data_IF_202098969265
#
_entry.id   IF_202098969265
#
_cell.length_a   1.000
_cell.length_b   1.000
_cell.length_c   1.000
_cell.angle_alpha   90.00
_cell.angle_beta   90.00
_cell.angle_gamma   90.00
#
_symmetry.space_group_name_H-M   'P 1'
#
loop_
_entity.id
_entity.type
_entity.pdbx_description
1 polymer ?
#
# COMPACT_ATOMS: atom_id res chain seq x y z
N UNK A 1 1.29 18.71 44.95
CA UNK A 1 0.93 17.89 43.50
C UNK A 1 0.97 18.72 42.44
N UNK A 2 1.57 18.16 41.45
CA UNK A 2 1.96 18.75 39.97
C UNK A 2 1.06 17.53 39.22
N UNK A 3 0.29 18.95 38.31
CA UNK A 3 -0.51 18.14 37.42
C UNK A 3 0.10 17.49 36.00
N UNK A 4 -0.62 16.17 35.79
CA UNK A 4 -0.13 15.29 34.92
C UNK A 4 0.11 16.00 33.28
N UNK A 5 1.29 15.70 32.76
CA UNK A 5 0.47 16.68 31.40
C UNK A 5 -0.62 16.00 30.84
N UNK A 6 -1.35 16.57 30.23
CA UNK A 6 -2.01 15.97 29.19
C UNK A 6 -1.89 15.58 27.66
N UNK A 7 -1.48 14.28 27.81
CA UNK A 7 -1.08 13.74 26.19
C UNK A 7 -1.93 14.39 25.55
N UNK A 8 -2.49 15.28 24.85
CA UNK A 8 -3.17 15.60 23.38
C UNK A 8 -2.76 15.07 22.47
N UNK A 9 -3.49 13.53 22.33
CA UNK A 9 -3.16 12.74 21.36
C UNK A 9 -3.52 13.55 20.02
N UNK A 10 -2.92 14.07 19.30
CA UNK A 10 -2.95 14.87 18.09
C UNK A 10 -2.94 13.77 16.47
N UNK A 11 -4.82 13.55 16.58
CA UNK A 11 -5.22 12.97 15.58
C UNK A 11 -4.51 13.56 14.02
N UNK A 12 -3.10 13.08 14.04
CA UNK A 12 -3.29 14.19 12.39
C UNK A 12 -3.59 13.47 11.07
N UNK A 13 -4.81 14.39 11.07
CA UNK A 13 -5.56 13.93 9.55
C UNK A 13 -4.41 14.06 8.50
N UNK A 14 -4.02 13.18 7.91
CA UNK A 14 -3.73 13.66 6.51
C UNK A 14 -4.87 13.83 5.56
N UNK A 15 -4.09 15.56 5.13
CA UNK A 15 -4.85 16.56 4.59
C UNK A 15 -5.68 15.40 3.20
N UNK A 16 -7.14 15.53 2.70
CA UNK A 16 -7.73 15.50 2.11
C UNK A 16 -6.81 15.50 0.55
N UNK A 17 -6.34 16.96 0.24
CA UNK A 17 -5.00 17.17 -0.52
C UNK A 17 -4.33 16.24 -0.95
N UNK A 18 -3.65 15.78 0.56
CA UNK A 18 -1.94 14.83 0.19
C UNK A 18 -2.54 13.21 -0.13
N UNK A 19 -4.09 12.96 0.00
CA UNK A 19 -4.26 11.74 -0.34
C UNK A 19 -4.94 12.07 -1.81
N UNK A 20 -5.27 12.81 -2.22
CA UNK A 20 -5.37 13.43 -4.33
C UNK A 20 -4.29 13.34 -4.77
N UNK A 21 -3.29 14.22 -3.79
CA UNK A 21 -1.66 13.66 -4.75
C UNK A 21 -0.86 12.48 -4.88
N UNK A 22 -1.17 11.26 -4.22
CA UNK A 22 -0.90 10.05 -4.03
C UNK A 22 -1.89 9.67 -4.66
N UNK A 23 -3.24 9.35 -4.82
CA UNK A 23 -3.56 9.45 -5.94
C UNK A 23 -3.72 9.63 -7.21
N UNK A 24 -3.08 10.83 -7.73
CA UNK A 24 -2.79 11.35 -8.66
C UNK A 24 -1.41 11.21 -9.33
N UNK A 25 -0.71 10.71 -8.35
CA UNK A 25 0.86 10.16 -8.89
C UNK A 25 0.98 8.87 -9.60
N UNK A 26 -0.40 7.87 -8.58
CA UNK A 26 -0.59 6.76 -8.66
C UNK A 26 -1.45 6.13 -10.43
N UNK A 27 -2.31 7.26 -10.66
CA UNK A 27 -2.56 7.57 -11.85
C UNK A 27 -1.68 7.60 -12.51
N UNK A 28 -0.96 8.87 -12.88
CA UNK A 28 0.33 9.33 -13.93
C UNK A 28 0.99 7.74 -14.06
N UNK A 29 1.42 7.21 -12.57
CA UNK A 29 2.28 5.98 -12.83
C UNK A 29 1.79 4.86 -14.01
N UNK A 30 0.45 4.82 -14.14
CA UNK A 30 -0.41 3.89 -14.38
C UNK A 30 -0.42 4.30 -15.83
N UNK A 31 -0.49 5.27 -15.70
CA UNK A 31 -0.81 6.34 -17.36
C UNK A 31 0.10 6.28 -18.50
N UNK A 32 1.58 6.32 -17.48
CA UNK A 32 3.13 6.50 -18.24
C UNK A 32 3.44 5.02 -18.36
N UNK A 33 3.08 4.15 -17.84
CA UNK A 33 3.37 2.57 -18.59
C UNK A 33 2.50 2.32 -19.14
N UNK A 34 1.29 2.04 -18.99
CA UNK A 34 0.28 2.12 -20.04
C UNK A 34 0.53 2.80 -21.57
N UNK A 35 0.51 4.18 -21.59
CA UNK A 35 1.21 5.05 -23.14
C UNK A 35 2.92 3.90 -23.08
N UNK A 36 3.93 3.98 -22.04
CA UNK A 36 5.07 2.90 -22.62
C UNK A 36 4.76 2.15 -23.45
N UNK A 37 3.76 0.76 -22.46
CA UNK A 37 3.41 -0.47 -23.36
C UNK A 37 2.53 -0.35 -24.75
N UNK A 38 1.38 0.91 -25.17
CA UNK A 38 0.62 0.81 -25.74
C UNK A 38 1.94 1.04 -26.97
N UNK A 39 2.30 1.97 -27.17
CA UNK A 39 3.95 2.23 -28.15
C UNK A 39 4.70 1.84 -28.10
N UNK A 40 4.80 0.66 -27.73
CA UNK A 40 6.12 -0.24 -28.19
C UNK A 40 6.16 -1.20 -29.38
N UNK A 41 7.97 -0.36 -30.00
CA UNK A 41 7.49 -1.36 -31.53
C UNK A 41 8.34 -2.35 -31.41
N UNK A 42 7.31 -3.47 -31.02
CA UNK A 42 7.32 -4.99 -30.79
C UNK A 42 6.53 -5.77 -31.00
N UNK A 43 6.81 -6.67 -31.18
CA UNK A 43 5.43 -8.36 -30.97
C UNK A 43 4.37 -8.03 -30.61
N UNK A 44 3.33 -8.69 -30.65
CA UNK A 44 2.10 -8.41 -29.75
C UNK A 44 2.43 -9.78 -28.69
N UNK A 45 3.26 -10.53 -28.86
CA UNK A 45 3.39 -11.42 -28.00
C UNK A 45 4.02 -10.51 -26.78
N UNK A 46 4.93 -10.37 -27.31
CA UNK A 46 5.93 -9.47 -25.90
C UNK A 46 5.73 -8.42 -25.31
N UNK A 47 4.53 -7.51 -25.78
CA UNK A 47 3.77 -6.54 -25.39
C UNK A 47 2.99 -7.09 -24.33
N UNK A 48 2.02 -8.20 -25.01
CA UNK A 48 1.33 -8.97 -24.31
C UNK A 48 1.73 -9.10 -22.73
N UNK A 49 2.92 -10.25 -22.91
CA UNK A 49 3.32 -11.08 -21.87
C UNK A 49 4.05 -9.56 -20.95
N UNK A 50 4.03 -8.41 -21.32
CA UNK A 50 5.08 -7.27 -20.45
C UNK A 50 3.52 -6.57 -19.69
N UNK A 51 2.53 -6.58 -20.46
CA UNK A 51 1.19 -6.01 -19.86
C UNK A 51 1.01 -6.93 -18.32
N UNK A 52 1.02 -7.92 -18.85
CA UNK A 52 0.72 -9.72 -17.70
C UNK A 52 1.30 -9.46 -16.70
N UNK A 53 3.01 -9.32 -16.98
CA UNK A 53 3.81 -9.22 -15.99
C UNK A 53 3.83 -7.76 -15.16
N UNK A 54 3.61 -6.71 -15.51
CA UNK A 54 3.35 -5.38 -14.99
C UNK A 54 2.37 -5.82 -13.86
N UNK A 55 1.08 -6.24 -14.51
CA UNK A 55 -0.57 -5.92 -13.66
C UNK A 55 -0.01 -7.54 -12.86
N UNK A 56 0.75 -8.48 -12.48
CA UNK A 56 1.24 -8.81 -11.73
C UNK A 56 1.64 -8.45 -10.67
N UNK A 57 2.85 -8.19 -11.25
CA UNK A 57 4.33 -7.22 -10.37
C UNK A 57 3.30 -6.16 -9.07
N UNK A 58 2.26 -5.54 -9.67
CA UNK A 58 1.48 -4.22 -9.10
C UNK A 58 0.65 -5.36 -8.29
N UNK A 59 -0.04 -6.58 -8.50
CA UNK A 59 -1.04 -7.28 -7.68
C UNK A 59 -0.16 -8.16 -6.34
N UNK A 60 1.14 -8.53 -7.15
CA UNK A 60 2.54 -9.12 -5.53
C UNK A 60 2.71 -7.78 -4.78
N UNK A 61 2.84 -6.84 -5.65
CA UNK A 61 3.10 -5.34 -4.37
C UNK A 61 1.97 -5.44 -3.50
N UNK A 62 0.47 -4.85 -3.78
CA UNK A 62 -0.27 -5.25 -3.04
C UNK A 62 -0.74 -6.27 -1.68
N UNK A 63 -0.21 -7.14 -2.37
CA UNK A 63 -0.04 -8.29 -1.29
C UNK A 63 0.56 -8.71 -0.49
N UNK A 64 2.21 -7.67 -0.93
CA UNK A 64 3.13 -7.62 0.37
C UNK A 64 2.67 -6.42 1.61
N UNK A 65 2.35 -5.86 1.03
CA UNK A 65 1.90 -4.36 1.86
C UNK A 65 0.67 -4.61 2.59
N UNK A 66 -0.63 -5.47 2.05
CA UNK A 66 -1.21 -6.35 2.99
C UNK A 66 -0.82 -6.93 3.61
N UNK A 67 0.03 -8.36 3.54
CA UNK A 67 0.88 -9.20 4.40
C UNK A 67 1.71 -8.10 5.37
N UNK A 68 2.37 -7.35 5.12
CA UNK A 68 3.30 -6.56 6.06
C UNK A 68 2.22 -6.16 7.17
N UNK A 69 0.81 -5.83 6.55
CA UNK A 69 -0.12 -4.70 7.74
C UNK A 69 -0.66 -6.15 8.58
N UNK A 70 -1.13 -6.93 7.61
CA UNK A 70 -1.09 -8.53 8.64
C UNK A 70 -0.46 -8.69 9.69
N UNK A 71 0.64 -9.10 9.60
CA UNK A 71 2.03 -9.25 10.51
C UNK A 71 1.84 -7.89 11.42
N UNK A 72 1.55 -6.79 11.50
CA UNK A 72 1.82 -5.49 12.65
C UNK A 72 0.58 -6.27 13.37
N UNK A 73 -1.06 -6.01 13.00
CA UNK A 73 -1.46 -6.88 13.77
C UNK A 73 -0.90 -7.97 14.81
N UNK A 74 -0.76 -9.02 13.96
CA UNK A 74 -0.27 -10.38 15.07
C UNK A 74 0.57 -9.80 16.14
N UNK A 75 0.87 -8.91 16.39
CA UNK A 75 2.18 -8.95 16.85
C UNK A 75 1.60 -7.58 18.15
N UNK A 76 0.71 -6.70 17.73
CA UNK A 76 -0.62 -6.07 18.57
C UNK A 76 -1.18 -7.11 19.54
N UNK A 77 -1.67 -8.12 18.81
CA UNK A 77 -2.34 -9.00 19.57
C UNK A 77 -1.75 -10.15 20.62
N UNK A 78 -0.47 -10.09 20.63
CA UNK A 78 0.21 -11.00 21.65
C UNK A 78 0.35 -12.46 21.51
N UNK A 79 -0.58 -13.25 20.62
CA UNK A 79 -0.34 -14.41 20.25
C UNK A 79 0.91 -14.45 19.04
N UNK A 80 1.93 -14.54 19.59
CA UNK A 80 3.43 -14.36 18.75
C UNK A 80 3.77 -15.81 18.92
N UNK A 81 4.02 -16.13 17.61
CA UNK A 81 5.12 -17.36 16.99
C UNK A 81 4.92 -18.49 17.03
N UNK A 82 4.94 -19.70 15.68
CA UNK A 82 5.19 -19.94 15.28
C UNK A 82 5.10 -20.25 13.55
N UNK A 83 4.14 -19.89 13.03
CA UNK A 83 3.51 -20.57 11.51
C UNK A 83 3.97 -19.57 10.20
N UNK A 84 4.04 -18.02 10.56
CA UNK A 84 4.46 -17.09 9.77
C UNK A 84 5.59 -17.21 9.19
N UNK A 85 7.05 -18.10 9.59
CA UNK A 85 8.26 -17.85 8.80
C UNK A 85 7.85 -18.17 7.23
N UNK A 86 7.07 -19.52 7.26
CA UNK A 86 7.10 -20.01 5.84
C UNK A 86 6.19 -19.50 4.39
N UNK A 87 5.08 -18.88 5.41
CA UNK A 87 4.28 -17.55 4.65
C UNK A 87 4.84 -16.54 4.27
N UNK A 88 5.59 -15.92 5.47
CA UNK A 88 6.63 -14.61 4.46
C UNK A 88 7.86 -15.17 3.69
N UNK A 89 8.48 -16.41 3.32
CA UNK A 89 8.66 -16.58 2.63
C UNK A 89 7.95 -16.73 1.23
N UNK A 90 7.05 -17.08 1.35
CA UNK A 90 5.86 -17.26 -0.38
C UNK A 90 5.80 -15.87 -0.97
N UNK A 91 5.13 -15.26 0.32
CA UNK A 91 4.60 -13.80 -0.09
C UNK A 91 5.96 -12.69 -0.70
N UNK A 92 7.07 -12.69 0.27
CA UNK A 92 8.04 -12.20 -0.13
C UNK A 92 8.69 -13.04 -1.78
N UNK A 93 9.14 -14.36 -1.43
CA UNK A 93 9.15 -15.06 -2.66
C UNK A 93 8.66 -14.49 -3.91
N UNK A 94 7.27 -14.55 -4.32
CA UNK A 94 5.96 -14.21 -5.10
C UNK A 94 6.77 -12.91 -5.56
N UNK A 95 6.59 -11.34 -5.13
CA UNK A 95 7.07 -10.10 -4.67
C UNK A 95 8.48 -10.64 -5.95
N UNK A 96 9.70 -10.67 -5.00
CA UNK A 96 10.79 -10.84 -5.40
C UNK A 96 10.90 -11.60 -7.07
N UNK A 97 9.96 -13.33 -7.19
CA UNK A 97 9.95 -13.68 -8.42
C UNK A 97 8.85 -12.80 -9.37
N UNK A 98 8.40 -12.13 -9.25
CA UNK A 98 7.50 -11.16 -9.75
C UNK A 98 8.56 -9.73 -10.58
N UNK A 99 8.90 -9.32 -9.55
CA UNK A 99 9.88 -8.58 -10.27
C UNK A 99 11.52 -8.18 -10.79
N UNK A 100 11.52 -10.24 -10.39
CA UNK A 100 12.73 -10.93 -11.25
C UNK A 100 11.99 -10.75 -12.64
N UNK A 101 10.80 -11.78 -13.36
CA UNK A 101 10.04 -12.06 -14.48
C UNK A 101 10.10 -10.96 -15.49
N UNK A 102 9.44 -9.86 -14.47
CA UNK A 102 8.87 -8.45 -15.13
C UNK A 102 10.54 -7.67 -15.95
N UNK A 103 11.30 -7.26 -14.43
CA UNK A 103 13.18 -7.28 -15.10
C UNK A 103 13.65 -8.08 -16.50
N UNK A 104 13.40 -9.54 -16.16
CA UNK A 104 14.18 -10.11 -17.20
C UNK A 104 13.42 -10.09 -18.56
N UNK A 105 11.91 -10.23 -18.52
CA UNK A 105 11.39 -9.69 -19.61
C UNK A 105 11.98 -8.30 -20.38
N UNK A 106 12.39 -7.39 -19.80
CA UNK A 106 12.50 -6.23 -19.98
C UNK A 106 13.72 -5.87 -20.47
N UNK A 107 14.89 -6.88 -20.45
CA UNK A 107 16.09 -6.92 -20.46
C UNK A 107 16.22 -7.69 -21.75
N UNK A 108 15.43 -8.41 -22.06
CA UNK A 108 15.24 -9.74 -23.56
C UNK A 108 14.98 -9.07 -24.58
N UNK A 109 14.15 -8.18 -24.17
CA UNK A 109 13.26 -7.26 -25.64
C UNK A 109 14.30 -6.41 -26.32
N UNK A 110 14.47 -6.87 -27.63
CA UNK A 110 15.71 -6.11 -28.56
C UNK A 110 14.75 -4.78 -29.01
N UNK A 111 14.47 -3.56 -28.26
CA UNK A 111 13.96 -2.63 -28.30
C UNK A 111 15.30 -1.12 -28.09
N UNK A 112 15.47 -0.28 -28.54
CA UNK A 112 15.95 1.14 -27.86
C UNK A 112 16.12 0.91 -26.74
N UNK A 113 17.30 1.27 -26.50
CA UNK A 113 18.04 1.41 -24.82
C UNK A 113 17.27 2.57 -24.26
N UNK A 114 16.76 4.03 -24.49
CA UNK A 114 16.31 4.54 -24.08
C UNK A 114 14.28 4.79 -23.73
N UNK A 115 13.95 3.64 -25.17
CA UNK A 115 12.86 2.75 -24.52
C UNK A 115 12.57 1.89 -22.90
N UNK A 116 13.61 0.97 -23.40
CA UNK A 116 14.18 -0.01 -21.78
C UNK A 116 13.97 0.96 -20.76
N UNK A 117 14.93 1.93 -20.72
CA UNK A 117 14.94 2.91 -19.43
C UNK A 117 13.79 3.40 -18.87
N UNK A 118 12.80 4.16 -20.01
CA UNK A 118 11.67 4.60 -19.66
C UNK A 118 10.71 3.68 -19.15
N UNK A 119 10.62 2.22 -19.67
CA UNK A 119 9.57 1.63 -19.42
C UNK A 119 10.17 1.04 -17.70
N UNK A 120 11.31 0.54 -17.76
CA UNK A 120 11.94 0.14 -16.05
C UNK A 120 11.65 1.68 -14.81
N UNK A 121 11.71 2.72 -15.51
CA UNK A 121 11.45 3.83 -14.31
C UNK A 121 10.51 3.92 -14.31
N UNK A 122 9.50 3.90 -15.36
CA UNK A 122 8.06 3.97 -15.22
C UNK A 122 7.30 2.92 -14.48
N UNK A 123 8.10 1.90 -14.55
CA UNK A 123 7.80 0.40 -13.70
C UNK A 123 8.18 0.35 -11.95
N UNK A 124 8.95 0.94 -11.92
CA UNK A 124 9.77 1.16 -10.33
C UNK A 124 8.81 2.13 -9.72
N UNK A 125 8.68 3.40 -10.49
CA UNK A 125 7.82 4.70 -10.33
C UNK A 125 6.09 3.93 -9.88
N UNK A 126 5.64 2.99 -10.68
CA UNK A 126 4.41 2.56 -10.54
C UNK A 126 4.73 1.82 -9.45
N UNK A 127 5.82 0.54 -8.87
CA UNK A 127 5.58 -0.09 -7.70
C UNK A 127 5.42 0.94 -6.52
N UNK A 128 6.66 1.86 -6.41
CA UNK A 128 6.75 2.89 -5.83
C UNK A 128 5.38 3.70 -5.33
N UNK A 129 4.83 3.96 -6.38
CA UNK A 129 2.83 4.66 -6.40
C UNK A 129 2.32 3.94 -4.88
N UNK A 130 2.38 2.69 -5.90
CA UNK A 130 1.67 1.70 -4.96
C UNK A 130 1.72 1.26 -4.22
N UNK A 131 2.79 1.36 -3.38
CA UNK A 131 3.03 1.23 -1.93
C UNK A 131 2.74 2.31 -0.87
N UNK A 132 3.17 3.57 -1.34
CA UNK A 132 2.61 4.51 -1.39
C UNK A 132 0.77 4.60 -1.11
N UNK A 133 0.11 4.29 -2.15
CA UNK A 133 -1.05 4.29 -2.05
C UNK A 133 -1.63 3.41 -1.18
N UNK A 134 -0.80 2.34 -0.97
CA UNK A 134 -1.44 1.08 -0.10
C UNK A 134 -1.03 1.60 1.16
N UNK A 135 -0.14 2.56 1.43
CA UNK A 135 -0.15 3.24 2.95
C UNK A 135 -0.94 3.96 3.41
N UNK A 136 -1.36 4.74 2.05
CA UNK A 136 -2.06 6.18 2.72
C UNK A 136 -3.81 5.09 2.81
N UNK A 137 -3.79 4.12 2.06
CA UNK A 137 -5.36 3.76 2.08
C UNK A 137 -5.40 3.08 3.40
N UNK A 138 -4.15 2.63 3.99
CA UNK A 138 -3.90 1.94 5.26
C UNK A 138 -3.69 3.27 6.64
N UNK A 139 -3.45 4.22 6.18
CA UNK A 139 -3.08 5.37 7.09
C UNK A 139 -4.49 5.25 7.28
N UNK A 140 -5.74 5.53 6.52
CA UNK A 140 -6.71 6.02 6.43
C UNK A 140 -8.03 5.38 7.26
N UNK A 141 -7.99 4.10 7.29
CA UNK A 141 -8.66 2.73 7.52
C UNK A 141 -8.50 3.03 9.07
N UNK A 142 -6.85 2.88 9.82
CA UNK A 142 -6.66 3.34 11.20
C UNK A 142 -6.97 4.66 11.93
N UNK A 143 -7.13 5.83 10.81
CA UNK A 143 -7.75 6.77 11.20
C UNK A 143 -9.27 7.01 11.61
N UNK A 144 -9.71 6.22 10.60
CA UNK A 144 -11.29 5.56 11.06
C UNK A 144 -11.37 5.15 12.27
N UNK A 145 -11.10 4.00 12.55
CA UNK A 145 -10.81 2.99 13.23
C UNK A 145 -10.52 3.52 14.65
N UNK A 146 -9.63 4.65 14.89
CA UNK A 146 -9.89 5.42 16.39
C UNK A 146 -10.38 6.35 15.92
N UNK A 147 -11.35 6.91 15.38
CA UNK A 147 -12.32 7.85 15.58
C UNK A 147 -13.32 7.21 15.54
N UNK A 148 -14.19 6.15 15.60
CA UNK A 148 -14.89 5.41 15.68
C UNK A 148 -14.31 4.64 17.49
N UNK A 149 -13.51 4.42 17.72
CA UNK A 149 -12.82 4.38 19.40
C UNK A 149 -13.33 5.13 20.44
N UNK A 150 -13.29 6.28 19.95
CA UNK A 150 -13.22 7.88 20.24
C UNK A 150 -14.70 8.29 20.53
N UNK A 151 -15.18 7.91 19.59
CA UNK A 151 -17.27 8.40 19.34
C UNK A 151 -17.59 7.31 20.27
N UNK A 152 -17.37 6.10 20.25
CA UNK A 152 -17.75 5.07 21.13
C UNK A 152 -17.12 5.72 22.60
N UNK A 153 -16.23 5.62 23.36
CA UNK A 153 -15.31 6.38 24.55
C UNK A 153 -16.70 7.41 24.75
N UNK A 154 -16.87 8.68 23.42
CA UNK A 154 -17.57 9.51 24.15
C UNK A 154 -19.34 9.28 24.60
N UNK A 155 -19.55 8.27 23.82
CA UNK A 155 -21.24 8.17 23.96
C UNK A 155 -21.12 7.70 25.60
N UNK A 156 -20.74 6.50 25.57
CA UNK A 156 -20.38 5.38 26.89
C UNK A 156 -20.33 6.14 28.15
N UNK A 157 -19.33 7.28 27.97
CA UNK A 157 -19.12 8.29 28.88
C UNK A 157 -20.21 9.08 29.28
N UNK A 158 -20.97 9.70 28.54
CA UNK A 158 -22.06 10.74 28.36
C UNK A 158 -23.92 9.62 28.75
N UNK A 159 -23.67 8.01 29.05
CA UNK A 159 -24.73 8.10 29.02
C UNK A 159 -24.35 7.21 30.62
N UNK A 160 -23.00 7.18 31.09
CA UNK A 160 -22.62 6.77 32.30
C UNK A 160 -23.09 8.41 33.47
N UNK A 161 -23.10 9.56 32.65
CA UNK A 161 -22.75 11.27 33.19
C UNK A 161 -24.47 10.98 33.47
N UNK A 162 -25.32 10.57 32.41
CA UNK A 162 -26.50 10.62 32.73
C UNK A 162 -27.57 9.43 33.85
N UNK A 163 -27.16 8.70 33.80
CA UNK A 163 -27.20 7.58 34.89
C UNK A 163 -26.95 7.76 35.71
N UNK A 164 -25.58 8.48 36.39
CA UNK A 164 -25.13 9.24 37.71
C UNK A 164 -26.18 10.48 37.89
N UNK A 165 -26.77 11.11 37.29
CA UNK A 165 -27.70 12.52 37.41
C UNK A 165 -29.42 11.60 37.77
N UNK A 166 -29.46 10.71 37.27
CA UNK A 166 -31.23 10.24 37.69
C UNK A 166 -31.03 9.76 39.44
N UNK A 167 -30.45 9.28 40.06
CA UNK A 167 -30.11 8.71 41.34
C UNK A 167 -30.14 10.10 42.37
#
# INVERSE_FOLDING_TARGET
MQPFPSTTVSIQRDTRAWQLQVWASFAIAVFLCATGLSWLPGEALDRAFMVMGYVFCLSTAFMLAKFIRDNQHADAGGTAGRDVPMWRLVVWGSFFTAMGLTGWGLIRMEINDAYKAFLGVSWLFLISSAFTLAKTLRDRHEADLVEARLQGRRAARQEAAAAGSAE
#
